data_IF_352751849707
#
_entry.id   IF_352751849707
#
_cell.length_a   1.000
_cell.length_b   1.000
_cell.length_c   1.000
_cell.angle_alpha   90.00
_cell.angle_beta   90.00
_cell.angle_gamma   90.00
#
_symmetry.space_group_name_H-M   'P 1'
#
loop_
_entity.id
_entity.type
_entity.pdbx_description
1 polymer ?
#
# COMPACT_ATOMS: atom_id res chain seq x y z
N UNK A 1 91.07 27.77 -65.60
CA UNK A 1 91.30 28.86 -65.02
C UNK A 1 90.14 29.97 -65.43
N UNK A 2 89.92 30.36 -64.35
CA UNK A 2 88.57 31.32 -64.59
C UNK A 2 87.26 31.81 -64.56
N UNK A 3 86.56 31.34 -63.06
CA UNK A 3 86.43 32.08 -62.02
C UNK A 3 85.19 32.57 -61.99
N UNK A 4 84.12 31.56 -61.45
CA UNK A 4 82.45 32.51 -60.92
C UNK A 4 82.78 32.92 -60.04
N UNK A 5 82.66 34.64 -60.67
CA UNK A 5 82.78 35.64 -59.39
C UNK A 5 81.49 35.89 -59.05
N UNK A 6 80.91 35.56 -57.79
CA UNK A 6 79.77 35.62 -57.07
C UNK A 6 80.39 37.82 -56.71
N UNK A 7 79.30 38.45 -57.77
CA UNK A 7 78.75 39.91 -56.98
C UNK A 7 77.55 39.64 -56.14
N UNK A 8 78.01 39.49 -55.11
CA UNK A 8 77.53 40.16 -53.73
C UNK A 8 77.97 41.27 -53.35
N UNK A 9 76.75 42.11 -54.30
CA UNK A 9 76.44 43.82 -54.25
C UNK A 9 75.55 43.79 -53.30
N UNK A 10 76.29 43.62 -51.73
CA UNK A 10 75.45 44.13 -50.64
C UNK A 10 74.47 45.51 -50.31
N UNK A 11 73.44 44.90 -50.39
CA UNK A 11 72.36 46.12 -50.14
C UNK A 11 72.53 46.85 -49.21
N UNK A 12 72.17 48.15 -49.70
CA UNK A 12 72.59 49.15 -48.46
C UNK A 12 71.73 49.09 -47.71
N UNK A 13 72.29 49.21 -46.12
CA UNK A 13 72.00 49.32 -44.91
C UNK A 13 70.60 49.55 -44.77
N UNK A 14 69.62 50.27 -45.28
CA UNK A 14 68.46 51.13 -45.15
C UNK A 14 67.50 50.17 -45.91
N UNK A 15 68.52 49.38 -47.32
CA UNK A 15 67.41 48.21 -47.68
C UNK A 15 66.86 47.35 -47.51
N UNK A 16 68.13 46.83 -46.36
CA UNK A 16 68.20 45.67 -45.73
C UNK A 16 67.17 45.94 -44.61
N UNK A 17 67.09 47.01 -43.80
CA UNK A 17 66.03 46.96 -42.72
C UNK A 17 64.61 47.10 -43.74
N UNK A 18 64.78 47.52 -44.58
CA UNK A 18 63.39 47.54 -45.38
C UNK A 18 63.03 46.81 -45.44
N UNK A 19 63.72 45.43 -46.31
CA UNK A 19 63.18 44.05 -46.32
C UNK A 19 63.28 43.31 -45.11
N UNK A 20 63.81 43.28 -44.01
CA UNK A 20 63.70 43.19 -42.89
C UNK A 20 61.90 43.11 -42.51
N UNK A 21 61.73 44.54 -42.37
CA UNK A 21 60.46 44.92 -41.70
C UNK A 21 59.37 44.32 -42.96
N UNK A 22 59.58 43.75 -43.75
CA UNK A 22 58.50 43.67 -45.06
C UNK A 22 58.77 41.81 -44.32
N UNK A 23 59.62 41.33 -44.43
CA UNK A 23 59.67 40.12 -43.29
C UNK A 23 58.75 39.74 -42.43
N UNK A 24 59.19 40.50 -41.88
CA UNK A 24 58.40 40.73 -40.20
C UNK A 24 56.76 41.00 -40.36
N UNK A 25 56.49 41.88 -41.46
CA UNK A 25 55.00 42.49 -41.94
C UNK A 25 54.24 41.06 -42.32
N UNK A 26 54.98 40.14 -43.14
CA UNK A 26 54.38 38.98 -44.01
C UNK A 26 54.55 37.82 -42.63
N UNK A 27 54.98 37.55 -42.10
CA UNK A 27 54.88 36.62 -40.38
C UNK A 27 54.07 36.85 -39.78
N UNK A 28 53.77 38.40 -39.62
CA UNK A 28 52.55 38.69 -38.78
C UNK A 28 51.65 38.70 -39.38
N UNK A 29 51.18 38.97 -40.39
CA UNK A 29 49.86 38.71 -41.45
C UNK A 29 49.61 37.08 -41.92
N UNK A 30 50.35 36.50 -42.17
CA UNK A 30 50.26 34.70 -41.90
C UNK A 30 49.91 34.44 -40.83
N UNK A 31 50.74 34.83 -39.62
CA UNK A 31 49.92 34.04 -38.27
C UNK A 31 48.42 34.28 -37.81
N UNK A 32 48.29 35.74 -38.30
CA UNK A 32 46.93 36.61 -38.03
C UNK A 32 45.90 35.55 -38.51
N UNK A 33 46.33 35.60 -40.20
CA UNK A 33 45.55 34.72 -41.03
C UNK A 33 45.35 33.26 -40.11
N UNK A 34 46.49 32.58 -39.85
CA UNK A 34 46.52 31.09 -39.43
C UNK A 34 45.40 31.20 -37.88
N UNK A 35 45.41 32.58 -37.08
CA UNK A 35 44.60 32.66 -36.16
C UNK A 35 43.29 32.41 -36.30
N UNK A 36 42.68 33.33 -37.24
CA UNK A 36 41.24 33.60 -37.62
C UNK A 36 41.06 31.97 -38.56
N UNK A 37 41.94 31.16 -39.04
CA UNK A 37 41.41 29.76 -39.60
C UNK A 37 41.80 29.23 -38.45
N UNK A 38 42.40 28.96 -37.94
CA UNK A 38 41.86 28.09 -36.62
C UNK A 38 40.70 28.47 -35.99
N UNK A 39 40.38 29.87 -35.58
CA UNK A 39 39.11 30.47 -34.85
C UNK A 39 38.04 29.90 -35.16
N UNK A 40 37.75 29.83 -36.63
CA UNK A 40 37.19 29.58 -37.93
C UNK A 40 36.29 28.35 -37.79
N UNK A 41 37.49 27.21 -38.25
CA UNK A 41 37.65 25.89 -37.73
C UNK A 41 36.69 25.61 -36.66
N UNK A 42 37.29 26.23 -35.45
CA UNK A 42 36.63 25.73 -33.84
C UNK A 42 35.20 26.20 -33.44
N UNK A 43 35.10 26.96 -34.20
CA UNK A 43 33.32 27.67 -34.36
C UNK A 43 32.95 26.75 -35.52
N UNK A 44 33.12 26.41 -36.62
CA UNK A 44 32.27 25.83 -37.32
C UNK A 44 32.19 24.44 -36.56
N UNK A 45 33.46 23.68 -36.02
CA UNK A 45 33.07 22.29 -35.65
C UNK A 45 31.84 22.50 -34.06
N UNK A 46 31.93 23.64 -33.15
CA UNK A 46 31.25 23.79 -32.25
C UNK A 46 29.54 24.12 -33.10
N UNK A 47 29.37 24.63 -33.87
CA UNK A 47 28.38 24.97 -34.63
C UNK A 47 27.44 23.24 -35.17
N UNK A 48 28.42 22.29 -35.37
CA UNK A 48 28.45 21.06 -35.94
C UNK A 48 27.48 19.84 -34.68
N UNK A 49 28.72 20.61 -33.68
CA UNK A 49 28.51 19.71 -32.19
C UNK A 49 26.72 20.01 -31.90
N UNK A 50 26.27 21.70 -32.37
CA UNK A 50 24.86 21.79 -31.50
C UNK A 50 23.73 21.77 -32.31
N UNK A 51 24.06 21.47 -33.92
CA UNK A 51 23.26 21.13 -34.89
C UNK A 51 22.98 19.47 -35.15
N UNK A 52 24.16 18.74 -33.99
CA UNK A 52 24.15 17.33 -33.92
C UNK A 52 22.89 17.23 -32.35
N UNK A 53 23.54 18.06 -31.36
CA UNK A 53 22.77 17.97 -30.15
C UNK A 53 21.08 18.21 -30.61
N UNK A 54 21.09 19.18 -31.36
CA UNK A 54 19.22 19.78 -31.59
C UNK A 54 18.70 18.38 -32.26
N UNK A 55 19.27 17.66 -33.22
CA UNK A 55 19.16 16.77 -34.27
C UNK A 55 18.58 15.78 -33.28
N UNK A 56 19.23 15.18 -32.04
CA UNK A 56 19.12 14.18 -30.98
C UNK A 56 18.58 14.29 -30.40
N UNK A 57 17.97 15.41 -29.95
CA UNK A 57 17.15 16.38 -28.81
C UNK A 57 15.79 16.55 -29.61
N UNK A 58 15.60 16.74 -30.61
CA UNK A 58 14.28 16.43 -31.37
C UNK A 58 13.90 15.13 -31.57
N UNK A 59 14.59 14.22 -31.58
CA UNK A 59 14.18 12.57 -32.10
C UNK A 59 14.04 12.32 -31.07
N UNK A 60 14.32 12.80 -29.53
CA UNK A 60 13.98 11.88 -28.29
C UNK A 60 12.88 12.64 -27.97
N UNK A 61 12.46 13.77 -28.73
CA UNK A 61 11.22 14.67 -28.44
C UNK A 61 9.53 13.67 -29.01
N UNK A 62 10.15 13.51 -30.26
CA UNK A 62 9.13 12.83 -30.95
C UNK A 62 9.11 11.25 -30.28
N UNK A 63 10.13 10.76 -30.25
CA UNK A 63 9.50 9.88 -29.57
C UNK A 63 9.10 9.86 -28.51
N UNK A 64 9.41 10.75 -27.50
CA UNK A 64 8.48 10.99 -26.03
C UNK A 64 6.86 11.46 -26.87
N UNK A 65 6.66 12.19 -28.07
CA UNK A 65 5.49 12.21 -28.47
C UNK A 65 4.85 11.21 -29.12
N UNK A 66 5.33 10.04 -28.72
CA UNK A 66 4.33 9.05 -29.90
C UNK A 66 4.06 8.30 -28.27
N UNK A 67 4.75 7.91 -27.45
CA UNK A 67 4.76 7.12 -26.12
C UNK A 67 2.98 7.81 -25.33
N UNK A 68 3.38 9.46 -25.14
CA UNK A 68 2.48 9.88 -24.41
C UNK A 68 0.90 10.04 -25.87
N UNK A 69 1.17 9.94 -27.07
CA UNK A 69 0.27 9.25 -27.84
C UNK A 69 -0.53 8.31 -27.43
N UNK A 70 0.34 7.23 -27.52
CA UNK A 70 -0.02 5.92 -27.01
C UNK A 70 -0.52 5.84 -25.91
N UNK A 71 -0.29 6.32 -24.72
CA UNK A 71 -0.54 6.45 -23.48
C UNK A 71 -2.23 7.02 -23.33
N UNK A 72 -2.31 8.57 -23.91
CA UNK A 72 -3.83 8.84 -23.89
C UNK A 72 -4.40 7.71 -24.70
N UNK A 73 -4.54 7.16 -25.95
CA UNK A 73 -5.32 6.05 -26.48
C UNK A 73 -5.71 5.23 -25.43
N UNK A 74 -4.74 4.30 -24.64
CA UNK A 74 -4.65 3.48 -23.72
C UNK A 74 -5.54 4.31 -22.21
N UNK A 75 -5.54 4.75 -22.21
CA UNK A 75 -6.08 5.82 -20.72
C UNK A 75 -7.95 6.19 -21.96
N UNK A 76 -8.04 6.65 -22.83
CA UNK A 76 -9.17 6.81 -23.34
C UNK A 76 -10.12 5.79 -23.51
N UNK A 77 -9.73 4.41 -23.98
CA UNK A 77 -10.19 3.07 -23.88
C UNK A 77 -10.41 2.44 -22.31
N UNK A 78 -9.65 3.02 -21.42
CA UNK A 78 -10.00 2.59 -20.31
C UNK A 78 -11.03 3.27 -19.58
N UNK A 79 -11.17 4.70 -19.96
CA UNK A 79 -12.56 5.35 -19.31
C UNK A 79 -13.92 4.84 -19.85
N UNK A 80 -13.80 5.17 -21.28
CA UNK A 80 -14.76 4.20 -22.33
C UNK A 80 -15.50 2.75 -21.60
N UNK A 81 -14.27 1.80 -21.47
CA UNK A 81 -14.40 0.81 -20.65
C UNK A 81 -15.37 0.82 -19.38
N UNK A 82 -14.56 1.63 -18.22
CA UNK A 82 -14.90 1.53 -16.66
C UNK A 82 -16.04 2.58 -17.15
N UNK A 83 -16.55 3.65 -17.45
CA UNK A 83 -18.00 3.97 -18.28
C UNK A 83 -19.14 2.91 -18.68
N UNK A 84 -19.05 1.84 -19.61
CA UNK A 84 -19.62 0.99 -19.46
C UNK A 84 -20.18 0.03 -18.46
N UNK A 85 -18.82 -0.37 -17.82
CA UNK A 85 -19.07 -1.48 -16.59
C UNK A 85 -19.89 -0.39 -15.54
N UNK A 86 -19.58 0.76 -15.54
CA UNK A 86 -20.33 1.60 -14.36
C UNK A 86 -21.63 1.06 -14.48
N UNK A 87 -21.80 1.95 -16.20
CA UNK A 87 -23.84 1.83 -16.34
C UNK A 87 -24.08 0.05 -15.95
N UNK A 88 -23.67 -0.46 -16.79
CA UNK A 88 -23.84 -1.80 -16.17
C UNK A 88 -24.21 -1.97 -14.43
N UNK A 89 -23.51 -1.87 -13.78
CA UNK A 89 -23.87 -2.17 -12.26
C UNK A 89 -24.81 -1.23 -11.81
N UNK A 90 -24.55 0.11 -12.16
CA UNK A 90 -25.67 1.25 -11.91
C UNK A 90 -27.08 0.29 -12.29
N UNK A 91 -27.17 0.07 -13.61
CA UNK A 91 -28.22 -1.27 -14.13
C UNK A 91 -29.23 -1.79 -13.15
N UNK A 92 -28.01 -2.75 -12.96
CA UNK A 92 -27.65 -4.22 -12.13
C UNK A 92 -29.00 -3.62 -10.81
N UNK A 93 -27.98 -2.47 -10.25
CA UNK A 93 -28.69 -2.23 -8.55
C UNK A 93 -30.06 -1.31 -8.81
N UNK A 94 -30.45 -0.61 -9.63
CA UNK A 94 -31.60 0.02 -10.15
C UNK A 94 -32.64 -1.75 -10.95
N UNK A 95 -32.03 -2.58 -11.04
CA UNK A 95 -32.90 -3.77 -10.79
C UNK A 95 -33.79 -4.23 -9.80
N UNK A 96 -32.40 -4.24 -8.91
CA UNK A 96 -31.75 -4.85 -7.29
C UNK A 96 -33.29 -4.52 -6.67
N UNK A 97 -33.14 -2.58 -6.85
CA UNK A 97 -33.67 -2.01 -5.70
C UNK A 97 -35.38 -1.95 -6.23
N UNK A 98 -35.34 -2.06 -7.51
CA UNK A 98 -37.04 -2.06 -8.26
C UNK A 98 -37.77 -3.77 -7.41
N UNK A 99 -36.95 -4.62 -7.29
CA UNK A 99 -36.88 -6.08 -6.89
C UNK A 99 -37.42 -5.93 -4.83
N UNK A 100 -36.67 -5.24 -4.29
CA UNK A 100 -36.77 -5.02 -3.10
C UNK A 100 -38.04 -4.04 -3.03
N UNK A 101 -38.20 -2.80 -3.88
CA UNK A 101 -39.26 -2.40 -3.57
C UNK A 101 -40.96 -3.02 -3.49
N UNK A 102 -41.09 -4.15 -4.72
CA UNK A 102 -41.80 -4.74 -5.00
C UNK A 102 -42.21 -6.02 -3.88
N UNK A 103 -40.86 -7.06 -3.00
CA UNK A 103 -41.04 -7.66 -1.90
C UNK A 103 -41.44 -6.84 -1.00
N UNK A 104 -41.32 -5.42 -0.43
CA UNK A 104 -41.30 -5.03 0.51
C UNK A 104 -42.90 -4.45 0.44
N UNK A 105 -43.39 -3.86 -0.58
CA UNK A 105 -45.10 -3.76 -0.93
C UNK A 105 -45.52 -5.11 -0.93
N UNK A 106 -45.56 -6.54 -1.44
CA UNK A 106 -45.81 -7.71 -0.70
C UNK A 106 -45.86 -8.01 0.80
N UNK A 107 -44.67 -7.84 1.20
CA UNK A 107 -44.77 -7.81 2.86
C UNK A 107 -45.62 -6.99 3.65
N UNK A 108 -45.70 -5.62 3.11
CA UNK A 108 -47.03 -5.25 3.33
C UNK A 108 -48.19 -5.36 3.27
N UNK A 109 -48.69 -5.84 1.76
CA UNK A 109 -50.01 -6.65 1.75
C UNK A 109 -49.93 -7.48 2.53
N UNK A 110 -49.12 -8.48 2.75
CA UNK A 110 -49.44 -9.97 3.47
C UNK A 110 -49.67 -9.63 4.48
N UNK A 111 -49.08 -8.37 5.41
CA UNK A 111 -49.49 -7.78 6.91
C UNK A 111 -50.39 -7.37 7.00
N UNK A 112 -50.87 -6.74 6.31
CA UNK A 112 -52.19 -6.24 6.44
C UNK A 112 -53.43 -7.34 5.91
N UNK A 113 -53.25 -7.91 5.14
CA UNK A 113 -53.91 -9.20 5.30
C UNK A 113 -54.12 -9.85 6.66
N UNK A 114 -53.09 -10.21 6.95
CA UNK A 114 -53.23 -11.01 8.34
C UNK A 114 -53.79 -10.16 9.57
N UNK A 115 -53.01 -8.87 9.48
CA UNK A 115 -54.29 -8.06 10.79
C UNK A 115 -56.05 -8.04 10.15
N UNK A 116 -56.08 -8.21 8.87
CA UNK A 116 -57.44 -7.98 8.55
C UNK A 116 -58.21 -9.34 9.03
N UNK A 117 -57.55 -10.20 8.42
CA UNK A 117 -58.13 -11.63 8.76
C UNK A 117 -57.69 -11.84 10.59
N UNK A 118 -56.83 -11.49 11.23
CA UNK A 118 -57.22 -11.67 13.05
C UNK A 118 -57.97 -10.79 13.30
N UNK A 119 -58.92 -9.57 12.71
CA UNK A 119 -59.78 -8.53 13.40
C UNK A 119 -61.46 -9.13 13.01
N UNK A 120 -61.22 -10.45 11.85
CA UNK A 120 -62.30 -10.63 11.84
C UNK A 120 -62.87 -12.01 12.63
N UNK A 121 -61.60 -12.68 12.81
CA UNK A 121 -61.82 -13.93 13.81
C UNK A 121 -61.82 -13.11 15.44
N UNK A 122 -61.28 -11.73 15.61
CA UNK A 122 -61.77 -11.56 17.07
C UNK A 122 -63.37 -11.30 17.03
N UNK A 123 -63.71 -10.98 16.00
CA UNK A 123 -65.53 -10.75 15.59
C UNK A 123 -65.95 -10.96 16.27
N UNK A 124 -66.12 -12.60 15.20
CA UNK A 124 -66.60 -14.21 15.20
C UNK A 124 -66.60 -14.73 16.80
N UNK A 125 -65.34 -14.29 17.45
CA UNK A 125 -65.25 -14.50 19.09
C UNK A 125 -66.09 -13.85 20.23
N UNK A 126 -66.73 -13.38 19.84
CA UNK A 126 -67.30 -12.66 21.50
C UNK A 126 -68.26 -13.83 21.79
N UNK A 127 -68.44 -14.78 21.25
CA UNK A 127 -68.94 -16.24 21.95
C UNK A 127 -67.86 -16.78 23.39
N UNK A 128 -67.98 -16.78 24.07
CA UNK A 128 -66.72 -17.03 25.26
C UNK A 128 -66.40 -18.37 25.14
N UNK A 129 -64.88 -19.01 23.99
CA UNK A 129 -64.17 -20.40 24.43
C UNK A 129 -62.74 -20.39 23.47
N UNK A 130 -62.19 -19.39 23.79
CA UNK A 130 -60.67 -19.06 22.46
C UNK A 130 -59.59 -19.40 23.61
N UNK A 131 -59.62 -18.52 24.64
CA UNK A 131 -58.59 -18.85 25.62
C UNK A 131 -57.56 -20.16 25.99
N UNK A 132 -58.75 -21.41 25.34
CA UNK A 132 -57.62 -22.59 25.81
C UNK A 132 -56.90 -22.87 24.59
N UNK A 133 -57.07 -22.61 23.02
CA UNK A 133 -57.28 -22.89 22.03
C UNK A 133 -55.48 -22.13 21.71
N UNK A 134 -55.43 -21.07 21.84
CA UNK A 134 -54.76 -20.45 21.55
C UNK A 134 -53.04 -20.49 22.52
N UNK A 135 -53.38 -21.18 23.77
CA UNK A 135 -52.75 -21.35 25.02
C UNK A 135 -52.23 -23.26 24.47
N UNK A 136 -52.57 -23.97 23.94
CA UNK A 136 -52.89 -25.54 23.43
C UNK A 136 -51.97 -25.15 22.07
N UNK A 137 -52.08 -24.31 21.20
CA UNK A 137 -51.38 -23.62 19.52
C UNK A 137 -50.53 -23.58 19.88
N UNK A 138 -49.77 -22.66 20.57
CA UNK A 138 -48.28 -21.94 21.20
C UNK A 138 -47.45 -22.89 22.21
N UNK A 139 -48.28 -24.10 22.80
CA UNK A 139 -47.25 -24.90 23.44
C UNK A 139 -47.31 -25.78 22.25
N UNK A 140 -48.10 -26.44 21.77
CA UNK A 140 -47.70 -27.33 20.49
C UNK A 140 -46.18 -26.82 19.61
N UNK A 141 -46.34 -25.23 19.13
CA UNK A 141 -45.61 -24.89 18.23
C UNK A 141 -44.09 -24.76 18.90
N UNK A 142 -44.07 -24.53 20.75
CA UNK A 142 -43.09 -24.45 21.48
C UNK A 142 -42.35 -26.18 21.85
N UNK A 143 -43.08 -27.23 21.82
CA UNK A 143 -43.12 -28.90 21.77
C UNK A 143 -41.86 -28.96 20.35
N UNK A 144 -42.90 -28.27 18.97
CA UNK A 144 -41.92 -28.49 17.78
C UNK A 144 -40.59 -27.50 17.89
N UNK A 145 -40.57 -26.60 18.46
CA UNK A 145 -38.72 -26.37 18.65
C UNK A 145 -38.12 -27.16 19.39
N UNK A 146 -38.25 -27.80 20.48
CA UNK A 146 -37.94 -28.21 21.29
C UNK A 146 -37.64 -29.79 20.32
N UNK A 147 -38.84 -30.34 19.94
CA UNK A 147 -38.27 -31.39 19.22
C UNK A 147 -37.28 -31.70 17.80
N UNK A 148 -37.18 -30.21 17.04
CA UNK A 148 -36.34 -29.32 16.37
C UNK A 148 -34.74 -29.35 17.35
N UNK A 149 -35.06 -29.07 18.31
CA UNK A 149 -33.62 -28.96 19.13
C UNK A 149 -33.00 -30.41 19.49
N UNK A 150 -34.11 -30.75 19.46
CA UNK A 150 -33.14 -32.42 20.46
C UNK A 150 -32.15 -33.37 18.75
N UNK A 151 -33.33 -32.36 17.35
CA UNK A 151 -32.70 -33.52 16.35
C UNK A 151 -31.66 -32.82 16.02
N UNK A 152 -31.46 -31.14 16.02
CA UNK A 152 -29.88 -30.72 15.52
C UNK A 152 -28.70 -31.46 17.21
N UNK A 153 -29.09 -31.51 18.09
CA UNK A 153 -28.36 -32.16 19.27
C UNK A 153 -27.91 -33.42 18.97
N UNK A 154 -28.91 -34.35 18.14
CA UNK A 154 -28.56 -35.63 17.75
C UNK A 154 -27.40 -35.09 16.10
N UNK A 155 -27.79 -34.99 15.40
CA UNK A 155 -26.92 -34.55 14.07
C UNK A 155 -25.53 -33.78 14.64
N UNK A 156 -25.86 -32.88 15.68
CA UNK A 156 -24.09 -32.21 16.27
C UNK A 156 -23.54 -33.68 16.80
N UNK A 157 -24.01 -34.44 17.67
CA UNK A 157 -23.21 -35.89 17.99
C UNK A 157 -22.84 -36.52 16.79
N UNK A 158 -23.56 -36.81 16.04
CA UNK A 158 -22.97 -37.39 15.03
C UNK A 158 -22.02 -37.07 13.83
N UNK A 159 -22.02 -35.73 14.19
CA UNK A 159 -21.04 -35.14 13.31
C UNK A 159 -19.63 -34.98 14.46
N UNK A 160 -19.85 -34.92 15.43
CA UNK A 160 -18.63 -34.87 16.50
C UNK A 160 -18.18 -36.31 16.54
N UNK A 161 -19.19 -37.31 16.23
CA UNK A 161 -18.30 -39.02 16.64
C UNK A 161 -17.70 -39.36 14.95
N UNK A 162 -18.24 -38.49 14.00
CA UNK A 162 -17.57 -38.96 12.62
C UNK A 162 -16.60 -38.06 12.60
N UNK A 163 -16.35 -36.71 13.81
CA UNK A 163 -14.76 -36.53 13.18
C UNK A 163 -13.47 -36.87 14.35
N UNK A 164 -13.99 -37.55 15.27
CA UNK A 164 -13.63 -38.43 16.45
C UNK A 164 -12.92 -39.72 15.44
N UNK A 165 -13.69 -39.89 14.77
CA UNK A 165 -13.29 -41.23 14.24
C UNK A 165 -12.41 -41.34 12.79
N UNK A 166 -12.53 -39.58 12.58
CA UNK A 166 -11.33 -39.43 11.06
C UNK A 166 -10.00 -38.76 11.77
N UNK A 167 -10.35 -38.32 12.92
CA UNK A 167 -9.05 -38.09 13.93
C UNK A 167 -7.98 -39.16 13.96
N UNK A 168 -9.26 -40.21 14.39
CA UNK A 168 -8.37 -42.01 14.95
C UNK A 168 -7.77 -42.20 13.41
N UNK A 169 -8.51 -42.27 12.03
CA UNK A 169 -7.70 -43.02 11.18
C UNK A 169 -6.72 -42.15 10.90
N UNK A 170 -6.64 -40.64 11.22
CA UNK A 170 -5.48 -40.12 10.27
C UNK A 170 -4.54 -40.58 11.70
N UNK A 171 -4.02 -40.56 12.75
CA UNK A 171 -3.33 -40.85 13.71
C UNK A 171 -2.40 -41.96 12.79
N UNK A 172 -3.59 -43.41 13.17
CA UNK A 172 -3.22 -44.82 12.44
C UNK A 172 -2.87 -44.29 11.42
N UNK A 173 -3.01 -43.67 10.12
CA UNK A 173 -2.29 -43.52 8.78
C UNK A 173 -0.90 -43.13 9.01
N UNK A 174 -0.52 -41.66 10.17
CA UNK A 174 0.59 -40.72 10.19
C UNK A 174 0.99 -42.21 11.20
N UNK A 175 0.77 -42.96 12.31
CA UNK A 175 1.74 -44.02 12.30
C UNK A 175 2.48 -45.22 11.67
N UNK A 176 1.45 -45.59 10.48
CA UNK A 176 1.75 -46.23 9.55
C UNK A 176 3.02 -45.72 8.61
N UNK A 177 2.34 -44.49 8.38
CA UNK A 177 3.62 -43.37 7.33
C UNK A 177 5.35 -43.32 8.30
N UNK A 178 5.21 -43.35 9.59
CA UNK A 178 6.45 -43.47 10.36
C UNK A 178 7.15 -44.56 10.23
N UNK A 179 5.89 -45.92 10.20
CA UNK A 179 6.77 -47.15 10.66
C UNK A 179 7.04 -47.29 9.08
N UNK A 180 6.80 -47.08 7.84
CA UNK A 180 7.22 -47.07 6.69
C UNK A 180 8.57 -46.33 6.74
N UNK A 181 8.91 -44.69 6.89
CA UNK A 181 9.77 -44.28 7.19
C UNK A 181 10.96 -44.77 8.09
N UNK A 182 10.88 -45.35 9.07
CA UNK A 182 11.94 -46.11 9.80
C UNK A 182 12.19 -47.42 9.23
N UNK A 183 11.54 -48.18 8.52
CA UNK A 183 11.98 -49.29 7.56
C UNK A 183 12.81 -48.69 6.50
N UNK A 184 12.27 -47.82 5.95
CA UNK A 184 13.09 -47.32 4.51
C UNK A 184 14.48 -46.86 5.06
N UNK A 185 15.08 -45.93 5.82
CA UNK A 185 16.19 -45.81 6.83
C UNK A 185 16.58 -46.93 7.24
N UNK A 186 16.15 -48.35 7.42
CA UNK A 186 16.75 -48.85 7.84
C UNK A 186 17.50 -49.78 6.56
N UNK A 187 16.67 -49.81 5.57
CA UNK A 187 17.35 -50.29 4.52
C UNK A 187 18.26 -49.41 3.87
N UNK A 188 18.34 -48.49 4.10
CA UNK A 188 19.00 -47.50 3.82
C UNK A 188 20.44 -48.03 4.19
N UNK A 189 20.34 -47.75 5.86
CA UNK A 189 21.40 -48.15 6.08
C UNK A 189 22.17 -49.23 6.36
N UNK A 190 21.44 -50.54 5.86
CA UNK A 190 22.05 -52.01 5.29
C UNK A 190 22.61 -52.17 3.95
N UNK A 191 21.98 -51.25 3.36
CA UNK A 191 22.84 -51.10 1.86
C UNK A 191 23.82 -49.82 2.11
N UNK A 192 24.04 -49.19 2.81
CA UNK A 192 25.32 -48.85 3.04
C UNK A 192 26.48 -48.84 4.12
N UNK A 193 25.76 -49.92 4.71
CA UNK A 193 26.61 -50.91 5.97
C UNK A 193 27.62 -51.98 4.92
N UNK A 194 26.88 -52.34 3.81
CA UNK A 194 27.11 -53.52 2.71
C UNK A 194 28.21 -52.60 1.61
N UNK A 195 28.45 -51.33 1.81
CA UNK A 195 29.42 -50.58 1.17
C UNK A 195 30.84 -50.28 1.10
N UNK A 196 30.95 -50.23 2.56
CA UNK A 196 32.12 -50.69 3.69
C UNK A 196 32.22 -51.90 3.41
N UNK A 197 31.89 -52.87 3.32
CA UNK A 197 32.66 -54.44 3.46
C UNK A 197 33.12 -55.16 1.61
N UNK A 198 33.22 -53.88 1.34
CA UNK A 198 33.63 -54.56 -0.78
C UNK A 198 35.05 -53.24 -1.01
N UNK A 199 35.32 -52.76 -0.15
CA UNK A 199 36.85 -52.61 -0.36
C UNK A 199 37.93 -53.52 0.84
N UNK A 200 37.73 -54.55 0.49
CA UNK A 200 39.11 -55.52 0.48
C UNK A 200 38.83 -56.92 0.67
N UNK A 201 39.16 -57.44 -0.64
CA UNK A 201 40.08 -58.76 -0.75
C UNK A 201 40.07 -58.85 -2.18
N UNK A 202 41.20 -58.71 -2.61
CA UNK A 202 41.73 -59.57 -3.73
C UNK A 202 41.58 -61.09 -4.45
N UNK A 203 41.31 -61.60 -5.61
CA UNK A 203 42.29 -62.71 -6.43
C UNK A 203 40.93 -63.31 -7.18
N UNK A 204 41.79 -63.22 -8.32
CA UNK A 204 42.33 -64.39 -9.64
C UNK A 204 40.81 -64.68 -9.77
N UNK A 205 40.37 -64.99 -11.03
CA UNK A 205 40.54 -66.06 -11.88
C UNK A 205 40.24 -66.61 -13.78
N UNK A 206 40.36 -67.29 -13.80
CA UNK A 206 41.67 -67.35 -15.33
C UNK A 206 41.01 -67.29 -16.15
N UNK A 207 41.56 -67.12 -17.55
CA UNK A 207 41.47 -66.62 -18.66
C UNK A 207 42.04 -68.29 -19.65
N UNK A 208 41.07 -68.81 -20.44
CA UNK A 208 41.17 -69.89 -21.50
C UNK A 208 40.24 -69.24 -22.62
N UNK A 209 41.61 -69.38 -23.94
CA UNK A 209 41.80 -69.75 -25.32
C UNK A 209 40.69 -69.40 -26.09
N UNK A 210 40.98 -69.02 -27.35
CA UNK A 210 40.57 -69.69 -29.14
C UNK A 210 39.37 -68.02 -29.38
N UNK A 211 39.96 -67.12 -29.59
CA UNK A 211 40.58 -67.63 -31.25
C UNK A 211 39.33 -67.28 -32.32
N UNK A 212 39.17 -66.34 -33.09
CA UNK A 212 38.72 -66.37 -34.61
C UNK A 212 37.92 -65.65 -34.92
N UNK A 213 38.25 -64.50 -36.10
CA UNK A 213 37.91 -63.38 -36.55
C UNK A 213 37.15 -63.47 -37.47
N UNK A 214 35.74 -62.42 -36.98
CA UNK A 214 35.02 -61.86 -38.50
C UNK A 214 34.67 -60.13 -38.19
N UNK A 215 36.58 -59.58 -37.93
CA UNK A 215 36.19 -58.45 -36.67
C UNK A 215 36.08 -57.34 -37.95
N UNK A 216 36.64 -56.45 -39.00
CA UNK A 216 36.54 -55.67 -40.05
C UNK A 216 34.92 -55.25 -39.80
N UNK A 217 33.85 -55.39 -40.29
CA UNK A 217 32.81 -55.58 -40.40
C UNK A 217 32.06 -54.54 -39.27
N UNK A 218 32.07 -55.66 -37.76
CA UNK A 218 31.52 -55.29 -36.33
C UNK A 218 32.39 -54.11 -36.23
N UNK A 219 33.70 -53.98 -36.32
CA UNK A 219 34.57 -52.75 -35.64
C UNK A 219 34.40 -51.61 -36.26
N UNK A 220 33.57 -51.63 -37.87
CA UNK A 220 33.41 -50.61 -38.18
C UNK A 220 32.24 -49.54 -38.01
N UNK A 221 31.15 -50.44 -37.90
CA UNK A 221 29.74 -50.49 -37.22
C UNK A 221 30.07 -49.89 -35.91
N UNK A 222 30.62 -50.14 -34.84
CA UNK A 222 31.04 -49.75 -33.69
C UNK A 222 31.78 -48.48 -33.59
N UNK A 223 32.38 -48.42 -34.55
CA UNK A 223 32.79 -46.90 -34.88
C UNK A 223 32.22 -45.80 -35.58
N UNK A 224 31.21 -46.12 -36.14
CA UNK A 224 29.48 -45.13 -36.76
C UNK A 224 28.84 -45.06 -35.62
N UNK A 225 28.82 -45.94 -34.32
CA UNK A 225 27.85 -45.92 -33.23
C UNK A 225 28.66 -45.07 -32.34
N UNK A 226 29.92 -45.38 -32.05
CA UNK A 226 31.00 -44.63 -31.38
C UNK A 226 30.87 -42.72 -31.68
N UNK A 227 30.76 -42.58 -32.92
CA UNK A 227 30.61 -41.38 -33.35
C UNK A 227 29.50 -41.21 -33.64
N UNK A 228 28.38 -41.49 -33.90
CA UNK A 228 27.10 -40.98 -33.32
C UNK A 228 26.82 -40.44 -31.94
N UNK A 229 27.44 -41.47 -30.89
CA UNK A 229 27.84 -41.34 -29.63
C UNK A 229 27.89 -39.55 -29.14
N UNK A 230 29.32 -39.33 -30.02
CA UNK A 230 30.71 -38.08 -29.70
C UNK A 230 29.11 -37.25 -29.98
N UNK A 231 28.85 -37.43 -31.34
CA UNK A 231 27.83 -36.15 -31.99
C UNK A 231 26.70 -35.75 -31.35
N UNK A 232 26.23 -36.74 -30.85
CA UNK A 232 24.94 -36.87 -29.81
C UNK A 232 25.59 -36.07 -27.98
N UNK A 233 26.63 -36.38 -27.70
CA UNK A 233 26.83 -35.88 -26.54
C UNK A 233 27.62 -34.38 -26.74
N UNK A 234 28.20 -33.96 -28.05
CA UNK A 234 28.67 -32.31 -28.26
C UNK A 234 27.41 -31.76 -28.36
N UNK A 235 25.92 -32.28 -29.06
CA UNK A 235 24.79 -31.61 -29.43
C UNK A 235 24.37 -31.18 -27.69
N UNK A 236 24.25 -32.60 -27.01
CA UNK A 236 23.79 -31.96 -25.34
C UNK A 236 24.74 -30.80 -24.82
N UNK A 237 26.30 -30.84 -24.89
CA UNK A 237 26.70 -30.28 -24.26
C UNK A 237 26.79 -28.44 -24.78
N UNK A 238 26.40 -28.57 -26.11
CA UNK A 238 26.00 -27.01 -26.43
C UNK A 238 24.37 -26.84 -25.79
N UNK A 239 23.42 -27.75 -26.31
CA UNK A 239 22.35 -27.42 -25.67
C UNK A 239 22.41 -27.15 -24.21
N UNK A 240 22.90 -27.55 -23.28
CA UNK A 240 23.12 -27.36 -21.73
C UNK A 240 24.01 -26.22 -21.58
N UNK A 241 24.79 -25.76 -22.80
CA UNK A 241 26.03 -24.43 -22.51
C UNK A 241 24.70 -23.46 -22.62
N UNK A 242 23.88 -23.38 -23.94
CA UNK A 242 22.71 -22.84 -24.16
C UNK A 242 22.02 -22.10 -23.00
N UNK A 243 21.10 -23.42 -22.52
CA UNK A 243 20.42 -23.13 -21.36
C UNK A 243 20.76 -22.62 -19.90
N UNK A 244 21.99 -23.05 -19.69
CA UNK A 244 23.09 -22.50 -18.62
C UNK A 244 23.02 -20.97 -18.64
N UNK A 245 23.31 -20.84 -20.00
CA UNK A 245 23.55 -18.97 -20.50
C UNK A 245 22.22 -18.07 -20.02
N UNK A 246 21.13 -19.01 -20.66
CA UNK A 246 19.91 -18.21 -20.50
C UNK A 246 19.50 -18.42 -19.19
N UNK A 247 19.62 -19.50 -18.38
CA UNK A 247 19.09 -19.11 -16.93
C UNK A 247 19.98 -18.32 -16.52
N UNK A 248 20.91 -17.76 -16.51
CA UNK A 248 21.94 -16.80 -16.27
C UNK A 248 21.02 -15.29 -16.52
N UNK A 249 21.05 -15.06 -17.80
CA UNK A 249 20.14 -13.97 -17.69
C UNK A 249 19.44 -13.86 -17.22
N UNK A 250 17.70 -15.12 -17.03
CA UNK A 250 16.95 -14.71 -16.58
C UNK A 250 17.47 -14.38 -14.48
N UNK A 251 18.12 -15.41 -14.32
CA UNK A 251 18.67 -14.87 -12.86
C UNK A 251 19.07 -13.73 -12.79
N UNK A 252 19.77 -12.73 -13.42
CA UNK A 252 19.80 -11.36 -13.24
C UNK A 252 18.67 -10.48 -13.82
N UNK A 253 17.92 -10.53 -14.97
CA UNK A 253 16.44 -9.91 -15.31
C UNK A 253 15.43 -10.13 -13.91
N UNK A 254 15.53 -10.93 -13.21
CA UNK A 254 14.44 -11.70 -11.67
C UNK A 254 15.22 -10.15 -10.96
N UNK A 255 16.96 -10.36 -10.76
CA UNK A 255 17.28 -9.55 -9.77
C UNK A 255 17.04 -8.14 -9.76
N UNK A 256 16.96 -7.97 -11.30
CA UNK A 256 16.65 -6.37 -11.52
C UNK A 256 14.87 -6.27 -11.32
N UNK A 257 14.43 -7.01 -11.60
CA UNK A 257 12.58 -6.67 -11.13
C UNK A 257 12.46 -6.89 -9.96
N UNK A 258 13.50 -7.44 -8.60
CA UNK A 258 12.99 -7.50 -7.60
C UNK A 258 13.78 -6.14 -7.01
N UNK A 259 14.47 -5.60 -7.53
CA UNK A 259 15.18 -4.32 -7.16
C UNK A 259 14.02 -3.35 -7.23
N UNK A 260 13.69 -3.10 -8.78
CA UNK A 260 12.53 -2.25 -9.27
C UNK A 260 11.47 -2.01 -8.21
N UNK A 261 10.82 -3.16 -7.76
CA UNK A 261 9.86 -3.57 -6.73
C UNK A 261 10.42 -2.75 -5.24
N UNK A 262 11.71 -3.17 -4.68
CA UNK A 262 11.91 -2.60 -3.82
C UNK A 262 12.19 -1.41 -3.87
N UNK A 263 12.40 -0.47 -4.74
CA UNK A 263 12.26 1.27 -5.76
C UNK A 263 10.95 1.76 -5.16
N UNK A 264 9.98 0.75 -5.74
CA UNK A 264 8.53 1.31 -5.89
C UNK A 264 7.85 1.12 -4.64
N UNK A 265 7.69 -0.04 -3.85
CA UNK A 265 7.81 0.29 -2.53
C UNK A 265 8.10 1.01 -1.25
N UNK A 266 9.15 1.62 -1.46
CA UNK A 266 10.31 2.39 -0.85
C UNK A 266 9.21 3.88 -1.09
N UNK A 267 9.06 4.06 -2.93
CA UNK A 267 8.37 5.22 -3.20
C UNK A 267 7.01 5.33 -2.71
N UNK A 268 6.44 4.44 -2.55
CA UNK A 268 4.77 4.30 -2.34
C UNK A 268 4.95 4.11 -0.40
N UNK A 269 6.02 4.41 0.29
CA UNK A 269 5.98 4.15 1.49
C UNK A 269 6.19 6.11 2.45
N UNK A 270 7.21 6.27 1.13
CA UNK A 270 7.26 7.62 1.15
C UNK A 270 6.29 8.65 1.06
N UNK A 271 5.56 8.39 -0.18
CA UNK A 271 4.20 8.93 -0.56
C UNK A 271 3.00 8.90 0.73
N UNK A 272 3.05 8.08 1.38
CA UNK A 272 1.90 7.35 2.05
C UNK A 272 2.48 8.15 3.71
N UNK A 273 3.72 8.24 3.84
CA UNK A 273 4.38 9.30 4.75
C UNK A 273 3.77 10.56 4.86
N UNK A 274 4.12 11.23 3.48
CA UNK A 274 3.44 12.49 3.05
C UNK A 274 2.28 12.78 3.45
N UNK A 275 1.37 11.83 3.00
CA UNK A 275 -0.19 12.12 2.49
C UNK A 275 -0.55 12.40 4.57
N UNK A 276 0.31 11.02 4.85
CA UNK A 276 -0.33 11.38 6.75
C UNK A 276 0.10 12.69 7.52
N UNK A 277 1.29 13.21 7.14
CA UNK A 277 1.80 14.72 7.32
C UNK A 277 0.31 15.38 7.09
N UNK A 278 0.43 15.65 5.80
CA UNK A 278 -0.70 16.34 5.34
C UNK A 278 -1.83 16.12 6.04
N UNK A 279 -2.47 15.28 6.26
CA UNK A 279 -3.50 14.78 7.10
C UNK A 279 -3.70 15.30 8.41
N UNK A 280 -2.16 15.37 9.06
CA UNK A 280 -2.04 16.45 10.83
C UNK A 280 -2.28 17.21 10.55
N UNK A 281 -1.40 17.85 9.44
CA UNK A 281 -1.64 19.61 9.30
C UNK A 281 -3.07 20.13 8.60
N UNK A 282 -3.90 19.33 8.11
CA UNK A 282 -5.24 19.48 8.12
C UNK A 282 -6.09 19.35 9.21
N UNK A 283 -6.11 18.47 10.02
CA UNK A 283 -6.45 18.20 11.54
C UNK A 283 -6.22 19.66 12.21
N UNK A 284 -5.16 20.05 12.62
CA UNK A 284 -4.85 20.98 13.46
C UNK A 284 -5.10 22.86 12.47
N UNK A 285 -5.22 23.02 11.64
CA UNK A 285 -5.96 23.89 10.54
C UNK A 285 -7.23 23.52 10.91
N UNK A 286 -8.14 23.03 10.86
CA UNK A 286 -9.47 22.52 10.98
C UNK A 286 -9.93 22.91 12.82
N UNK A 287 -8.71 22.30 13.84
CA UNK A 287 -8.68 22.89 14.83
C UNK A 287 -8.59 24.46 15.47
N UNK A 288 -8.07 24.96 14.76
CA UNK A 288 -7.56 26.29 15.11
C UNK A 288 -8.63 26.44 13.77
N UNK A 289 -9.50 26.78 13.00
CA UNK A 289 -10.73 27.15 12.72
C UNK A 289 -12.18 27.06 13.53
N UNK A 290 -11.75 25.76 13.94
CA UNK A 290 -12.68 25.73 15.05
C UNK A 290 -13.02 26.85 16.22
N UNK A 291 -11.36 27.01 16.70
CA UNK A 291 -11.15 28.08 17.89
C UNK A 291 -12.02 29.20 17.71
N UNK A 292 -11.35 30.10 16.72
CA UNK A 292 -11.25 31.18 16.25
C UNK A 292 -12.68 31.06 15.53
N UNK A 293 -13.56 30.11 15.35
CA UNK A 293 -15.04 30.64 15.31
C UNK A 293 -15.61 30.95 16.56
N UNK A 294 -14.98 29.72 17.51
CA UNK A 294 -15.36 30.07 19.22
C UNK A 294 -14.79 31.71 19.95
N UNK A 295 -13.87 31.81 19.40
CA UNK A 295 -13.70 33.33 19.59
C UNK A 295 -14.19 34.09 19.34
N UNK A 296 -14.63 34.31 17.89
CA UNK A 296 -15.66 35.78 17.18
C UNK A 296 -16.53 35.08 17.59
N UNK A 297 -17.68 34.38 18.00
CA UNK A 297 -19.00 34.02 18.55
C UNK A 297 -18.71 34.92 20.03
N UNK A 298 -17.78 34.54 21.36
CA UNK A 298 -17.34 35.51 22.29
C UNK A 298 -17.37 37.03 22.31
N UNK A 299 -16.60 37.47 21.04
CA UNK A 299 -16.59 38.47 20.83
C UNK A 299 -17.90 39.37 20.49
N UNK A 300 -18.74 38.69 20.02
CA UNK A 300 -20.29 38.83 19.33
C UNK A 300 -21.00 39.11 20.24
N UNK A 301 -21.15 38.03 21.28
CA UNK A 301 -21.90 38.27 22.40
C UNK A 301 -21.04 39.39 23.45
N UNK A 302 -20.02 39.59 23.85
CA UNK A 302 -19.43 40.70 24.77
C UNK A 302 -19.67 42.30 23.83
N UNK A 303 -19.64 42.03 22.55
CA UNK A 303 -20.63 43.73 21.82
C UNK A 303 -21.71 43.43 21.93
N UNK A 304 -22.64 43.05 21.82
CA UNK A 304 -24.02 42.69 22.06
C UNK A 304 -24.25 42.74 23.12
N UNK A 305 -23.94 42.63 24.47
CA UNK A 305 -24.08 42.61 25.86
C UNK A 305 -23.59 44.25 25.45
N UNK A 306 -22.36 44.85 25.00
CA UNK A 306 -22.10 46.59 25.71
C UNK A 306 -22.92 47.60 24.58
N UNK A 307 -23.99 47.17 23.46
CA UNK A 307 -24.14 47.87 22.74
C UNK A 307 -25.67 48.06 23.65
N UNK A 308 -26.50 46.40 24.15
CA UNK A 308 -27.59 46.37 25.12
C UNK A 308 -27.17 47.19 26.26
N UNK A 309 -25.96 47.78 26.78
CA UNK A 309 -25.85 48.34 28.02
C UNK A 309 -25.88 49.64 27.86
N UNK A 310 -25.23 50.28 26.13
CA UNK A 310 -25.57 51.38 25.75
C UNK A 310 -26.85 52.07 25.34
N UNK A 311 -27.41 51.07 24.99
CA UNK A 311 -28.97 51.54 24.59
C UNK A 311 -29.99 51.44 25.98
N UNK A 312 -29.79 50.61 27.32
CA UNK A 312 -30.00 50.90 28.30
C UNK A 312 -29.60 51.89 28.89
N UNK A 313 -28.41 52.61 28.86
CA UNK A 313 -27.50 53.99 29.36
C UNK A 313 -28.49 55.19 28.84
N UNK A 314 -28.37 55.04 27.05
CA UNK A 314 -29.33 56.06 26.52
C UNK A 314 -30.67 55.98 26.82
N UNK A 315 -31.73 54.93 27.35
CA UNK A 315 -33.20 54.81 27.17
C UNK A 315 -33.79 55.36 29.20
N UNK A 316 -32.35 55.34 30.04
CA UNK A 316 -32.84 55.91 30.80
C UNK A 316 -31.69 57.30 31.62
N UNK A 317 -32.68 58.71 31.41
CA UNK A 317 -32.39 59.68 31.85
C UNK A 317 -33.64 59.51 33.23
N UNK A 318 -32.92 59.79 34.21
CA UNK A 318 -34.00 59.67 35.73
C UNK A 318 -34.71 61.06 35.76
N UNK A 319 -36.26 60.60 35.11
CA UNK A 319 -36.96 61.52 35.83
C UNK A 319 -37.67 61.38 37.17
N UNK A 320 -37.61 61.69 38.32
CA UNK A 320 -37.65 61.87 39.99
C UNK A 320 -38.89 61.62 39.90
N UNK A 321 -39.80 61.42 39.11
CA UNK A 321 -41.55 60.85 39.10
C UNK A 321 -42.10 59.72 39.24
N UNK A 322 -41.36 59.02 38.99
CA UNK A 322 -41.47 57.57 38.56
C UNK A 322 -40.92 56.38 39.92
N UNK A 323 -40.30 56.96 40.62
CA UNK A 323 -39.89 55.87 42.45
C UNK A 323 -40.93 55.96 42.79
N UNK A 324 -42.18 57.13 43.38
CA UNK A 324 -42.92 57.26 44.13
C UNK A 324 -43.95 56.31 43.38
N UNK A 325 -44.41 55.42 42.68
CA UNK A 325 -45.72 54.89 41.78
C UNK A 325 -44.86 53.63 42.12
N UNK A 326 -44.08 52.94 41.87
CA UNK A 326 -43.72 51.76 42.05
C UNK A 326 -43.59 51.34 43.78
N UNK A 327 -43.18 52.42 44.78
CA UNK A 327 -43.60 51.72 46.02
C UNK A 327 -44.98 51.41 46.22
N UNK A 328 -46.55 51.70 45.49
CA UNK A 328 -47.44 51.28 45.78
C UNK A 328 -48.02 50.15 45.24
N UNK A 329 -46.77 49.71 44.24
CA UNK A 329 -47.44 48.49 43.50
C UNK A 329 -46.96 46.65 44.06
N UNK A 330 -45.96 46.88 45.04
CA UNK A 330 -45.06 45.59 45.84
C UNK A 330 -46.08 44.57 46.93
N UNK A 331 -47.50 44.94 46.78
CA UNK A 331 -47.92 44.48 47.77
C UNK A 331 -48.73 42.80 47.38
N UNK A 332 -48.46 42.40 45.99
CA UNK A 332 -49.02 41.14 45.90
C UNK A 332 -47.88 40.14 45.54
N UNK A 333 -46.86 40.45 45.37
CA UNK A 333 -45.39 39.80 44.76
C UNK A 333 -44.43 39.10 45.67
N UNK A 334 -45.36 38.63 47.18
CA UNK A 334 -44.52 38.16 48.12
C UNK A 334 -45.20 36.35 48.22
N UNK A 335 -45.89 36.07 47.10
CA UNK A 335 -46.02 34.69 47.45
C UNK A 335 -45.25 33.79 46.90
N UNK A 336 -44.13 33.92 45.89
CA UNK A 336 -43.83 33.11 45.42
C UNK A 336 -42.04 32.94 45.73
N UNK A 337 -41.58 33.71 46.42
CA UNK A 337 -40.19 33.64 47.08
C UNK A 337 -39.76 32.36 47.65
N UNK A 338 -40.33 31.47 48.46
CA UNK A 338 -40.42 30.65 48.74
C UNK A 338 -39.79 29.24 48.07
N UNK A 339 -40.49 29.06 46.85
CA UNK A 339 -40.44 28.35 45.77
C UNK A 339 -38.84 28.77 44.79
N UNK A 340 -38.77 29.87 44.48
CA UNK A 340 -37.44 30.11 43.64
C UNK A 340 -36.53 29.89 44.78
N UNK A 341 -36.15 30.24 46.13
CA UNK A 341 -35.25 30.11 47.27
C UNK A 341 -34.91 28.25 46.81
N UNK A 342 -36.40 27.52 46.90
CA UNK A 342 -35.82 25.83 46.57
C UNK A 342 -35.18 25.71 45.45
N UNK A 343 -35.86 26.05 44.01
CA UNK A 343 -34.72 25.97 42.67
C UNK A 343 -33.51 26.52 42.45
N UNK A 344 -33.25 27.80 43.60
CA UNK A 344 -31.80 28.19 43.19
C UNK A 344 -30.96 27.63 44.45
N UNK A 345 -31.06 26.74 45.33
CA UNK A 345 -30.42 25.94 46.25
C UNK A 345 -30.04 24.79 45.70
N UNK A 346 -31.54 24.23 44.87
CA UNK A 346 -31.39 22.69 43.99
C UNK A 346 -30.06 22.93 42.87
N UNK A 347 -30.12 24.11 42.27
CA UNK A 347 -29.22 24.41 41.17
C UNK A 347 -27.80 24.63 41.81
N UNK A 348 -27.83 25.42 43.00
CA UNK A 348 -26.51 25.20 43.93
C UNK A 348 -25.74 23.87 43.97
N UNK A 349 -26.65 23.24 44.47
CA UNK A 349 -26.04 21.89 44.67
C UNK A 349 -26.00 20.92 43.28
N UNK A 350 -26.13 21.45 42.49
CA UNK A 350 -26.04 20.98 40.92
C UNK A 350 -24.77 21.15 41.14
N UNK A 351 -24.37 22.76 41.09
CA UNK A 351 -22.90 22.63 40.49
C UNK A 351 -21.86 22.35 41.36
N UNK A 352 -21.78 22.30 42.36
CA UNK A 352 -21.01 21.84 42.98
C UNK A 352 -20.96 20.29 43.10
N UNK A 353 -22.01 19.44 42.20
CA UNK A 353 -21.67 17.91 42.24
C UNK A 353 -20.87 18.02 40.50
N UNK A 354 -21.33 19.11 39.58
CA UNK A 354 -20.47 18.94 39.10
C UNK A 354 -19.36 19.34 38.70
N UNK A 355 -18.54 20.24 40.08
CA UNK A 355 -17.39 21.00 40.09
C UNK A 355 -16.31 19.35 40.61
N UNK A 356 -17.22 18.67 41.38
CA UNK A 356 -16.42 17.26 41.49
C UNK A 356 -16.19 16.17 40.20
N UNK A 357 -16.76 16.77 39.23
CA UNK A 357 -17.07 15.97 37.61
C UNK A 357 -15.72 16.65 36.85
N UNK A 358 -15.44 17.38 37.29
CA UNK A 358 -14.21 18.36 36.55
C UNK A 358 -13.23 18.15 37.41
N UNK A 359 -12.75 17.82 38.55
CA UNK A 359 -11.61 17.46 39.52
C UNK A 359 -10.91 16.17 38.37
N UNK A 360 -11.80 14.99 38.85
CA UNK A 360 -11.95 13.93 37.97
C UNK A 360 -11.66 13.76 36.71
N UNK A 361 -12.18 14.63 36.01
CA UNK A 361 -11.49 14.54 34.20
C UNK A 361 -10.49 14.67 34.46
N UNK A 362 -10.14 16.61 35.23
CA UNK A 362 -8.46 16.91 35.33
C UNK A 362 -7.55 16.17 35.52
N UNK A 363 -7.79 15.19 36.79
CA UNK A 363 -6.57 13.81 37.26
C UNK A 363 -6.57 13.08 36.31
N UNK A 364 -8.01 12.46 35.36
CA UNK A 364 -7.73 11.18 34.16
C UNK A 364 -7.02 12.08 32.93
N UNK A 365 -7.17 13.24 32.58
CA UNK A 365 -6.51 14.18 31.86
C UNK A 365 -5.40 13.93 31.75
N UNK A 366 -4.57 14.34 33.17
CA UNK A 366 -2.96 14.19 33.69
C UNK A 366 -2.61 13.00 33.62
N UNK A 367 -3.36 11.62 34.05
CA UNK A 367 -2.77 10.72 33.91
C UNK A 367 -2.74 9.82 33.09
N UNK A 368 -3.50 10.24 31.55
CA UNK A 368 -3.48 9.60 30.10
C UNK A 368 -2.36 10.70 29.62
N UNK A 369 -1.72 11.93 29.97
CA UNK A 369 -0.62 12.85 29.60
C UNK A 369 0.89 12.15 29.74
N UNK A 370 0.53 11.45 31.30
CA UNK A 370 1.67 10.99 31.92
C UNK A 370 1.61 9.70 30.93
N UNK A 371 1.03 8.68 30.73
CA UNK A 371 1.25 7.54 29.89
C UNK A 371 1.37 7.86 28.66
N UNK A 372 1.20 8.59 27.85
CA UNK A 372 1.43 9.22 26.58
C UNK A 372 2.74 9.36 26.72
N UNK A 373 3.47 10.27 27.33
CA UNK A 373 4.81 10.43 27.51
C UNK A 373 5.96 9.24 27.62
N UNK A 374 4.93 8.25 28.74
CA UNK A 374 5.90 6.95 29.17
C UNK A 374 6.34 6.09 27.75
N UNK A 375 5.22 6.08 27.28
CA UNK A 375 4.34 5.25 25.80
C UNK A 375 5.68 5.96 25.05
N UNK A 376 5.50 7.04 24.88
CA UNK A 376 6.79 7.90 23.36
C UNK A 376 8.04 7.39 24.19
N UNK A 377 8.75 7.42 25.24
CA UNK A 377 9.79 6.98 26.23
C UNK A 377 10.39 5.54 25.76
N UNK A 378 9.22 4.65 25.82
CA UNK A 378 9.31 3.71 25.17
C UNK A 378 9.31 2.97 24.02
N UNK A 379 8.94 3.76 22.98
CA UNK A 379 9.12 3.82 21.55
C UNK A 379 10.57 4.31 20.95
N UNK A 380 10.96 5.58 21.76
CA UNK A 380 12.56 5.93 21.57
C UNK A 380 13.28 4.72 21.89
N UNK A 381 13.32 4.22 23.33
CA UNK A 381 13.97 3.16 24.15
C UNK A 381 14.09 1.91 22.83
N UNK A 382 13.03 1.63 22.62
CA UNK A 382 12.52 0.55 21.72
C UNK A 382 13.71 1.05 19.69
N UNK A 383 13.38 1.91 19.38
CA UNK A 383 14.19 2.47 18.62
C UNK A 383 15.84 2.14 18.52
N UNK A 384 16.05 3.22 19.79
CA UNK A 384 17.60 2.87 19.80
C UNK A 384 18.12 1.55 20.20
N UNK A 385 17.35 0.39 20.96
CA UNK A 385 18.17 -0.77 20.89
C UNK A 385 18.34 -1.59 19.88
N UNK A 386 17.05 -1.58 19.03
CA UNK A 386 16.84 -1.90 17.31
C UNK A 386 17.91 -1.26 16.77
N UNK A 387 18.38 -0.22 16.58
CA UNK A 387 19.72 0.25 16.12
C UNK A 387 21.15 -0.48 16.31
N UNK A 388 20.85 -0.49 17.85
CA UNK A 388 22.07 -0.90 18.17
C UNK A 388 21.79 -2.49 18.08
N UNK A 389 20.99 -3.17 17.82
CA UNK A 389 21.31 -4.38 17.86
C UNK A 389 21.56 -4.56 15.97
N UNK A 390 20.83 -3.76 14.88
CA UNK A 390 21.25 -3.85 13.62
C UNK A 390 22.85 -3.68 13.45
N UNK A 391 23.62 -2.51 14.28
CA UNK A 391 24.74 -2.45 14.19
C UNK A 391 25.42 -3.40 14.12
N UNK A 392 25.26 -4.40 15.75
CA UNK A 392 25.74 -5.91 16.01
C UNK A 392 25.90 -6.59 15.18
N UNK A 393 24.76 -6.63 14.30
CA UNK A 393 24.48 -7.76 13.31
C UNK A 393 25.28 -7.60 12.06
N UNK A 394 25.73 -6.35 12.14
CA UNK A 394 26.55 -5.78 10.95
C UNK A 394 27.92 -6.43 11.24
N UNK A 395 28.15 -6.18 12.46
CA UNK A 395 29.63 -6.44 13.00
C UNK A 395 30.20 -7.95 13.25
N UNK A 396 28.98 -8.85 13.36
CA UNK A 396 29.01 -10.02 13.83
C UNK A 396 29.24 -10.96 12.21
N UNK A 397 29.22 -10.74 11.29
CA UNK A 397 28.84 -10.86 9.45
C UNK A 397 30.39 -10.48 9.39
#
# INVERSE_FOLDING_TARGET
MENQAHTTAGASPCEAELQELMEQIDIMVSNKKLDWERKMRALETRLDLRDQELANAQTCLDQKGQEVGLLRQKLDSLEKCNLVMTQNYEGQLQTLKAQFSKLTSNFEKLRLHQMKQNQIHRKESSSKEELPFELSSLNQKLEEFRAKSREWDKQEVLYQTHLVSLDAQQKLLSEKCSQFQKQAQNYQTQLNGKKQCAEDSSSEIPRLVCESDPGCEATQRDEFIIEKLKSAVSEIALSRNKLQDENQKLLQELKMYQRQCQAMEAGLSEVKSELQSRDDLLRIIEMERLHLHRELLRMGEVQTAQDNRKRVESSYSPSPKEAERKRKELFPMVSDQPNHEKELSKMRSQLYQEEGLCSEQERLRSEISELTQELHQKEVTIATVMKKAALLERQLK
#
